data_IF_175346689567
#
_entry.id   IF_175346689567
#
_cell.length_a   1.000
_cell.length_b   1.000
_cell.length_c   1.000
_cell.angle_alpha   90.00
_cell.angle_beta   90.00
_cell.angle_gamma   90.00
#
_symmetry.space_group_name_H-M   'P 1'
#
loop_
_entity.id
_entity.type
_entity.pdbx_description
1 polymer ?
#
# COMPACT_ATOMS: atom_id res chain seq x y z
N UNK A 1 -17.48 1.03 -7.30
CA UNK A 1 -16.85 0.57 -6.05
C UNK A 1 -15.64 0.31 -6.17
N UNK A 2 -15.38 1.45 -5.27
CA UNK A 2 -13.57 1.25 -5.25
C UNK A 2 -12.99 0.80 -4.60
N UNK A 3 -11.75 0.08 -4.39
CA UNK A 3 -11.08 -1.50 -3.70
C UNK A 3 -9.67 -0.50 -3.46
N UNK A 4 -9.73 -0.58 -2.27
CA UNK A 4 -8.27 -0.42 -1.99
C UNK A 4 -7.02 -0.98 -2.12
N UNK A 5 -6.13 -1.11 -3.19
CA UNK A 5 -4.91 -2.19 -3.46
C UNK A 5 -3.55 -1.36 -2.44
N UNK A 6 -2.98 -1.78 -1.42
CA UNK A 6 -2.21 -1.25 -0.91
C UNK A 6 -0.84 -2.59 -0.88
N UNK A 7 0.11 -2.33 -1.95
CA UNK A 7 1.11 -3.30 -2.11
C UNK A 7 2.42 -2.65 -1.51
N UNK A 8 2.79 -3.86 -0.50
CA UNK A 8 4.53 -3.79 -0.19
C UNK A 8 5.47 -4.68 -1.04
N UNK A 9 6.11 -3.93 -1.10
CA UNK A 9 7.38 -5.29 -1.21
C UNK A 9 8.12 -6.13 0.30
N UNK A 10 8.18 -7.02 -0.31
CA UNK A 10 9.33 -7.66 0.80
C UNK A 10 10.67 -6.70 1.50
N UNK A 11 10.23 -6.35 2.55
CA UNK A 11 11.45 -5.57 3.23
C UNK A 11 11.22 -6.79 4.50
N UNK A 12 12.28 -7.21 5.11
CA UNK A 12 12.28 -8.34 6.07
C UNK A 12 11.63 -7.89 6.85
N UNK A 13 10.35 -8.43 7.65
CA UNK A 13 9.46 -7.82 8.66
C UNK A 13 10.19 -8.48 10.08
N UNK A 14 11.33 -7.58 10.63
CA UNK A 14 11.87 -7.58 12.46
C UNK A 14 10.58 -8.39 13.24
N UNK A 15 10.68 -9.42 13.34
CA UNK A 15 9.64 -10.16 14.56
C UNK A 15 9.69 -9.14 15.63
N UNK A 16 8.98 -8.33 16.14
CA UNK A 16 8.40 -7.72 17.29
C UNK A 16 8.78 -8.53 18.22
N UNK A 17 9.23 -8.29 19.45
CA UNK A 17 9.85 -9.01 21.02
C UNK A 17 8.51 -8.45 21.06
N UNK A 18 7.20 -9.82 21.28
CA UNK A 18 5.66 -9.33 21.97
C UNK A 18 6.19 -9.92 23.15
N UNK A 19 5.26 -8.69 24.38
CA UNK A 19 4.92 -9.19 25.63
C UNK A 19 3.35 -9.37 25.03
N UNK A 20 2.76 -10.62 25.78
CA UNK A 20 1.95 -11.55 25.86
C UNK A 20 0.33 -10.96 26.04
N UNK A 21 -0.39 -10.42 25.10
CA UNK A 21 -1.78 -10.34 24.70
C UNK A 21 -2.16 -10.01 23.03
N UNK A 22 -1.12 -10.61 22.17
CA UNK A 22 -1.60 -9.86 20.90
C UNK A 22 -2.28 -10.89 20.23
N UNK A 23 -3.81 -10.54 20.14
CA UNK A 23 -4.24 -11.10 19.56
C UNK A 23 -3.82 -11.56 18.19
N UNK A 24 -3.98 -12.63 17.15
CA UNK A 24 -3.28 -12.72 16.14
C UNK A 24 -4.63 -12.39 14.70
N UNK A 25 -4.17 -11.28 14.16
CA UNK A 25 -4.60 -10.61 13.32
C UNK A 25 -4.13 -11.39 11.35
N UNK A 26 -5.82 -11.92 11.07
CA UNK A 26 -5.64 -12.35 9.80
C UNK A 26 -5.68 -10.95 8.77
N UNK A 27 -5.16 -10.73 7.72
CA UNK A 27 -5.43 -9.79 6.68
C UNK A 27 -5.62 -10.33 5.34
N UNK A 28 -6.81 -9.92 4.61
CA UNK A 28 -6.88 -10.36 3.54
C UNK A 28 -6.17 -9.84 2.29
N UNK A 29 -4.89 -10.75 2.17
CA UNK A 29 -3.82 -10.49 1.18
C UNK A 29 -4.05 -11.12 -0.41
N UNK A 30 -3.53 -11.00 -1.45
CA UNK A 30 -3.28 -11.28 -2.47
C UNK A 30 -1.53 -11.19 -2.61
N UNK A 31 -1.01 -12.36 -3.22
CA UNK A 31 0.20 -11.67 -4.28
C UNK A 31 -0.06 -11.96 -5.71
N UNK A 32 0.27 -10.81 -6.13
CA UNK A 32 0.23 -10.45 -7.46
C UNK A 32 1.33 -9.85 -8.62
N UNK A 33 1.37 -9.84 -9.75
CA UNK A 33 2.20 -8.79 -10.45
C UNK A 33 1.84 -7.43 -10.45
N UNK A 34 2.52 -6.64 -10.42
CA UNK A 34 2.27 -4.98 -10.59
C UNK A 34 3.02 -4.49 -11.88
N UNK A 35 1.91 -4.01 -12.34
CA UNK A 35 2.97 -3.46 -13.69
C UNK A 35 3.01 -2.10 -14.18
N UNK A 36 3.54 -1.20 -14.18
CA UNK A 36 3.19 0.20 -15.14
C UNK A 36 3.11 0.10 -16.90
N UNK A 37 2.08 0.13 -16.78
CA UNK A 37 1.99 -0.04 -18.60
C UNK A 37 2.25 0.85 -19.54
N UNK A 38 2.75 2.23 -19.11
CA UNK A 38 3.82 2.81 -19.80
C UNK A 38 5.09 2.31 -19.66
N UNK A 39 5.63 1.61 -18.84
CA UNK A 39 6.97 1.30 -18.67
C UNK A 39 6.59 -0.42 -18.51
N UNK A 40 6.55 -1.27 -19.51
CA UNK A 40 6.39 -2.67 -19.32
C UNK A 40 7.36 -3.75 -18.93
N UNK A 41 8.85 -3.06 -18.71
CA UNK A 41 9.86 -3.90 -18.13
C UNK A 41 9.76 -3.77 -16.90
N UNK A 42 9.13 -2.44 -16.00
CA UNK A 42 8.83 -2.38 -14.50
C UNK A 42 7.80 -2.96 -13.99
N UNK A 43 8.05 -4.18 -13.69
CA UNK A 43 7.09 -5.47 -13.42
C UNK A 43 7.78 -5.43 -11.62
N UNK A 44 6.76 -6.15 -10.50
CA UNK A 44 7.16 -6.14 -9.60
C UNK A 44 6.03 -7.08 -8.83
N UNK A 45 6.14 -8.33 -8.42
CA UNK A 45 5.23 -9.16 -7.65
C UNK A 45 5.47 -8.92 -6.18
N UNK A 46 4.35 -8.43 -5.94
CA UNK A 46 3.75 -7.90 -4.58
C UNK A 46 2.55 -8.32 -3.93
N UNK A 47 2.39 -8.29 -2.84
CA UNK A 47 1.23 -8.58 -1.85
C UNK A 47 0.56 -7.31 -1.69
N UNK A 48 -0.96 -7.31 -2.22
CA UNK A 48 -1.94 -6.52 -2.05
C UNK A 48 -2.59 -6.41 -1.20
N UNK A 49 -3.18 -5.76 0.13
CA UNK A 49 -3.98 -5.81 0.92
C UNK A 49 -5.37 -5.04 0.02
N UNK A 50 -6.54 -5.97 0.42
CA UNK A 50 -7.78 -5.30 0.30
C UNK A 50 -8.52 -5.15 1.38
N UNK A 51 -8.73 -3.97 1.36
CA UNK A 51 -9.78 -2.83 2.39
C UNK A 51 -10.78 -2.62 1.51
N UNK A 52 -12.30 -2.94 1.77
CA UNK A 52 -13.51 -2.63 1.42
C UNK A 52 -13.90 -1.42 1.94
N UNK A 53 -13.35 -1.03 3.38
CA UNK A 53 -13.69 -0.23 4.04
C UNK A 53 -12.93 1.13 3.94
N UNK A 54 -12.36 1.80 2.81
CA UNK A 54 -11.71 2.46 2.06
C UNK A 54 -11.95 3.20 1.00
N UNK A 55 -11.77 4.18 0.85
CA UNK A 55 -12.18 4.68 -0.51
C UNK A 55 -11.27 4.97 -1.58
N UNK A 56 -10.02 4.59 -1.78
CA UNK A 56 -9.04 5.07 -2.49
C UNK A 56 -7.88 4.24 -2.40
N UNK A 57 -7.07 3.77 -3.59
CA UNK A 57 -5.80 3.07 -3.20
C UNK A 57 -4.34 3.50 -3.03
N UNK A 58 -3.62 2.80 -2.52
CA UNK A 58 -2.25 3.15 -2.12
C UNK A 58 -1.33 2.31 -2.34
N UNK A 59 -0.26 3.31 -3.00
CA UNK A 59 1.00 2.30 -2.76
C UNK A 59 2.23 2.97 -2.07
N UNK A 60 3.24 1.85 -1.62
CA UNK A 60 4.13 2.15 -0.74
C UNK A 60 5.20 3.40 -1.72
N UNK A 61 5.94 4.39 -1.43
CA UNK A 61 6.83 5.37 -2.16
C UNK A 61 7.79 4.47 -2.60
N UNK A 62 7.96 3.45 -2.31
CA UNK A 62 9.24 2.58 -2.28
C UNK A 62 8.52 1.98 -3.98
N UNK A 63 7.59 1.28 -3.61
CA UNK A 63 6.87 0.68 -5.14
C UNK A 63 6.64 1.67 -5.75
N UNK A 64 6.05 3.01 -6.33
CA UNK A 64 5.85 4.17 -6.75
C UNK A 64 7.24 4.17 -7.68
N UNK A 65 8.44 4.54 -6.57
CA UNK A 65 9.76 4.91 -7.09
C UNK A 65 10.25 3.76 -8.36
N UNK A 66 9.81 2.37 -7.90
CA UNK A 66 10.20 1.18 -8.59
C UNK A 66 9.40 0.81 -10.04
N UNK A 67 8.03 1.35 -10.07
CA UNK A 67 7.08 1.27 -11.35
C UNK A 67 7.64 2.82 -11.91
N UNK A 68 7.86 3.43 -11.66
CA UNK A 68 8.21 5.16 -12.42
C UNK A 68 7.34 5.53 -12.65
N UNK A 69 6.25 5.58 -11.93
CA UNK A 69 4.55 6.18 -11.91
C UNK A 69 4.99 7.84 -11.83
N UNK A 70 4.32 8.52 -12.73
CA UNK A 70 4.74 10.18 -12.35
C UNK A 70 3.93 10.41 -11.01
N UNK A 71 4.22 11.19 -10.19
CA UNK A 71 2.89 12.12 -9.62
C UNK A 71 3.14 13.17 -10.71
N UNK A 72 1.46 13.27 -10.44
CA UNK A 72 0.80 14.31 -11.21
C UNK A 72 -0.03 15.46 -9.84
N UNK A 73 -0.31 14.96 -8.68
CA UNK A 73 -0.67 15.69 -7.23
C UNK A 73 0.29 15.72 -6.31
N UNK A 74 -0.42 16.21 -5.05
CA UNK A 74 0.02 15.94 -3.50
C UNK A 74 -0.91 16.41 -2.60
N UNK A 75 -1.36 15.70 -2.04
CA UNK A 75 -2.65 15.64 -0.68
C UNK A 75 -2.23 15.37 0.42
N UNK A 76 -2.94 16.03 1.12
CA UNK A 76 -2.74 15.08 2.67
C UNK A 76 -3.65 14.09 3.06
N UNK A 77 -3.15 12.84 3.19
CA UNK A 77 -4.21 11.79 3.22
C UNK A 77 -4.16 11.53 5.08
N UNK A 78 -5.02 11.04 5.50
CA UNK A 78 -5.49 10.87 6.87
C UNK A 78 -5.66 9.24 6.92
N UNK A 79 -4.52 8.60 7.79
CA UNK A 79 -5.16 6.89 7.87
C UNK A 79 -5.15 6.46 8.89
N UNK A 80 -6.22 5.70 8.93
CA UNK A 80 -6.33 5.09 10.31
C UNK A 80 -5.27 3.94 9.97
N UNK A 81 -4.31 3.41 10.37
CA UNK A 81 -3.46 2.37 10.56
C UNK A 81 -4.74 1.06 10.75
N UNK A 82 -4.12 -0.23 11.06
CA UNK A 82 -4.76 -1.29 11.66
C UNK A 82 -4.27 -1.51 13.16
N UNK A 83 -5.33 -1.11 14.36
CA UNK A 83 -5.24 -1.02 15.80
C UNK A 83 -4.78 0.21 16.12
N UNK A 84 -5.17 1.45 15.36
CA UNK A 84 -4.92 2.64 15.44
C UNK A 84 -5.87 3.38 16.56
N UNK A 85 -6.23 3.77 17.26
CA UNK A 85 -7.07 4.53 17.87
C UNK A 85 -7.38 5.86 16.91
N UNK A 86 -6.57 6.49 16.56
CA UNK A 86 -6.24 7.69 15.58
C UNK A 86 -6.06 7.88 14.31
N UNK A 87 -6.01 9.20 13.39
CA UNK A 87 -5.76 8.93 12.31
C UNK A 87 -4.26 9.34 12.14
N UNK A 88 -3.51 9.31 11.44
CA UNK A 88 -2.30 9.21 11.18
C UNK A 88 -2.04 10.34 9.65
N UNK A 89 -2.02 11.80 9.89
CA UNK A 89 -1.82 12.24 8.72
C UNK A 89 -0.38 12.47 7.69
N UNK A 90 -0.65 12.03 6.87
CA UNK A 90 0.79 12.64 5.69
C UNK A 90 0.64 13.11 4.58
N UNK A 91 1.47 13.88 4.35
CA UNK A 91 1.56 14.35 2.54
C UNK A 91 1.87 13.08 1.56
N UNK A 92 1.19 12.78 0.98
CA UNK A 92 0.96 11.73 -0.03
C UNK A 92 1.16 12.12 -1.59
N UNK A 93 2.03 11.83 -2.75
CA UNK A 93 1.52 12.06 -4.06
C UNK A 93 0.48 11.11 -4.46
N UNK A 94 -0.18 11.81 -5.03
CA UNK A 94 -1.04 11.24 -6.65
C UNK A 94 -0.44 11.07 -7.60
N UNK A 95 -0.86 9.42 -8.25
CA UNK A 95 -0.10 9.04 -8.59
C UNK A 95 -0.68 8.31 -9.96
N UNK A 96 -0.92 9.12 -10.91
CA UNK A 96 -1.43 7.91 -12.23
C UNK A 96 -1.08 6.68 -13.05
N UNK A 97 -2.08 5.48 -13.36
CA UNK A 97 -1.70 4.72 -13.82
C UNK A 97 -2.69 4.47 -15.03
N UNK A 98 -2.33 4.52 -16.22
CA UNK A 98 -2.98 4.37 -17.40
C UNK A 98 -3.04 3.01 -17.32
N UNK A 99 -4.11 2.45 -16.74
CA UNK A 99 -5.15 1.34 -17.17
C UNK A 99 -5.72 0.87 -18.44
#
# INVERSE_FOLDING_TARGET
TTSIFTAFTNSSFKKPTYDASASDTVLMTIKTSIRNPDQPDRCVEAYVFFDPGSEESYISSKLSQYLGVRTIDTDNISLFTFGSERPQTRESSIVEINI
#
